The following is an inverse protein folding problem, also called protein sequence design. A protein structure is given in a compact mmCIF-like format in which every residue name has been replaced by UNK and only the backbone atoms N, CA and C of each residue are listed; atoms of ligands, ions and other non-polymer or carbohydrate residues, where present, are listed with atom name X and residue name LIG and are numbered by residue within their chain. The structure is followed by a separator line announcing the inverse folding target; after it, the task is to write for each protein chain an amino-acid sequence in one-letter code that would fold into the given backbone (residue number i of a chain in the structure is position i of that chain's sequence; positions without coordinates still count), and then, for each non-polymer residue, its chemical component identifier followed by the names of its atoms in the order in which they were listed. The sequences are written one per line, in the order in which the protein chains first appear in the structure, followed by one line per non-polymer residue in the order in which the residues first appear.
data_IF_440414465879
#
_entry.id   IF_440414465879
#
_cell.length_a   1.000
_cell.length_b   1.000
_cell.length_c   1.000
_cell.angle_alpha   90.00
_cell.angle_beta   90.00
_cell.angle_gamma   90.00
#
_symmetry.space_group_name_H-M   'P 1'
#
loop_
_entity.id
_entity.type
_entity.pdbx_description
1 polymer ?
#
# COMPACT_ATOMS: atom_id res chain seq x y z
N UNK A 1 19.24 0.80 -7.40
CA UNK A 1 19.43 2.34 -7.33
C UNK A 1 18.68 2.92 -6.42
N UNK A 2 18.79 4.00 -5.48
CA UNK A 2 18.37 4.38 -4.31
C UNK A 2 17.08 5.56 -4.41
N UNK A 3 16.36 4.96 -3.17
CA UNK A 3 15.40 5.76 -2.82
C UNK A 3 16.04 7.14 -2.75
N UNK A 4 15.11 8.47 -3.62
CA UNK A 4 15.11 9.57 -2.90
C UNK A 4 14.42 10.05 -1.96
N UNK A 5 14.73 10.55 -0.42
CA UNK A 5 14.00 11.01 0.19
C UNK A 5 14.78 12.14 1.08
N UNK A 6 14.27 13.30 1.49
CA UNK A 6 14.38 14.20 2.57
C UNK A 6 15.47 13.98 3.00
N UNK A 7 16.70 14.66 3.76
CA UNK A 7 17.79 14.03 4.38
C UNK A 7 17.46 14.43 5.84
N UNK A 8 16.46 14.99 6.06
CA UNK A 8 15.93 15.21 7.64
C UNK A 8 14.33 14.11 7.95
N UNK A 9 14.06 13.31 6.72
CA UNK A 9 12.94 12.45 6.99
C UNK A 9 13.48 11.35 8.03
N UNK A 10 12.98 11.16 9.33
CA UNK A 10 13.05 10.05 10.42
C UNK A 10 13.52 8.60 10.02
N UNK A 11 12.45 8.83 8.88
CA UNK A 11 12.46 6.53 7.97
C UNK A 11 13.99 6.73 7.95
N UNK A 12 15.22 7.95 7.81
CA UNK A 12 16.20 7.90 6.85
C UNK A 12 17.41 6.70 7.39
N UNK A 13 17.72 7.12 9.14
CA UNK A 13 18.06 6.50 10.04
C UNK A 13 17.71 4.85 9.79
N UNK A 14 16.51 4.60 10.42
CA UNK A 14 16.31 3.27 10.29
C UNK A 14 16.39 2.24 8.95
N UNK A 15 16.16 3.07 7.67
CA UNK A 15 16.40 2.30 6.47
C UNK A 15 17.46 1.94 6.31
N UNK A 16 18.60 3.22 6.44
CA UNK A 16 20.39 2.81 6.45
C UNK A 16 20.97 1.93 7.93
N UNK A 17 20.25 1.75 8.55
CA UNK A 17 20.69 1.04 9.84
C UNK A 17 20.43 -0.56 8.91
N UNK A 18 18.95 -0.75 8.14
CA UNK A 18 18.75 -1.90 7.80
C UNK A 18 19.39 -2.37 6.32
N UNK A 19 20.62 -1.81 6.06
CA UNK A 19 20.92 -1.41 4.85
C UNK A 19 20.75 -1.58 3.31
N UNK A 20 19.09 -0.62 3.41
CA UNK A 20 18.62 -0.16 1.90
C UNK A 20 19.56 0.78 1.52
N UNK A 21 19.60 1.29 0.54
CA UNK A 21 20.67 1.87 0.11
C UNK A 21 19.44 3.44 -0.28
N UNK A 22 19.66 4.69 0.44
CA UNK A 22 19.50 5.79 0.49
C UNK A 22 20.41 7.12 -0.41
N UNK A 23 19.30 7.46 -1.51
CA UNK A 23 20.40 8.70 -2.21
C UNK A 23 20.16 10.05 -1.46
N UNK A 24 20.98 10.89 -0.82
CA UNK A 24 20.55 11.99 -0.47
C UNK A 24 20.47 12.64 -1.48
N UNK A 25 19.83 14.10 -1.63
CA UNK A 25 19.48 15.24 -2.99
C UNK A 25 20.81 15.39 -3.69
N UNK A 26 21.71 15.69 -3.20
CA UNK A 26 23.24 16.28 -3.37
C UNK A 26 23.52 14.98 -4.49
N UNK A 27 23.73 13.72 -4.14
CA UNK A 27 23.75 12.45 -4.64
C UNK A 27 22.96 12.44 -6.09
N UNK A 28 21.47 12.41 -5.90
CA UNK A 28 20.70 12.37 -6.72
C UNK A 28 20.73 13.73 -8.27
N UNK A 29 21.15 14.71 -7.60
CA UNK A 29 21.78 15.65 -8.77
C UNK A 29 22.97 15.32 -9.47
N UNK A 30 23.36 14.53 -9.25
CA UNK A 30 24.92 14.35 -10.44
C UNK A 30 24.55 12.71 -11.09
N UNK A 31 23.42 12.51 -11.06
CA UNK A 31 23.26 11.53 -12.05
C UNK A 31 21.90 11.55 -12.90
N UNK A 32 22.38 11.57 -14.43
CA UNK A 32 21.29 11.60 -15.80
C UNK A 32 20.61 10.76 -15.74
N UNK A 33 19.93 10.41 -14.96
CA UNK A 33 18.51 9.64 -14.60
C UNK A 33 17.42 10.01 -14.20
N UNK A 34 16.37 9.75 -14.92
CA UNK A 34 15.33 10.43 -14.82
C UNK A 34 14.60 9.49 -13.41
N UNK A 35 14.30 9.40 -12.55
CA UNK A 35 13.71 9.36 -11.22
C UNK A 35 12.29 9.04 -11.84
N UNK A 36 12.09 7.51 -10.96
CA UNK A 36 10.46 7.86 -10.82
C UNK A 36 10.21 8.02 -9.68
N UNK A 37 8.96 9.19 -10.17
CA UNK A 37 8.37 9.93 -9.01
C UNK A 37 6.88 9.32 -8.57
N UNK A 38 6.58 8.96 -7.44
CA UNK A 38 5.65 7.83 -6.47
C UNK A 38 5.22 8.87 -5.63
N UNK A 39 4.27 8.98 -5.99
CA UNK A 39 3.41 9.33 -4.62
C UNK A 39 3.24 8.47 -3.60
N UNK A 40 2.64 8.67 -2.12
CA UNK A 40 2.01 7.86 -1.37
C UNK A 40 1.29 9.09 -0.32
N UNK A 41 0.13 8.42 -0.54
CA UNK A 41 -1.32 8.86 0.23
C UNK A 41 -1.35 8.26 1.43
N UNK A 42 -0.66 9.09 2.44
CA UNK A 42 -1.21 8.16 3.52
C UNK A 42 -1.81 8.33 4.57
N UNK A 43 -2.81 7.35 4.75
CA UNK A 43 -3.83 7.95 5.90
C UNK A 43 -4.02 7.23 6.93
N UNK A 44 -2.86 6.84 7.43
CA UNK A 44 -2.69 6.16 8.45
C UNK A 44 -2.37 6.79 9.96
N UNK A 45 -2.98 6.38 10.87
CA UNK A 45 -2.65 7.69 11.96
C UNK A 45 -1.16 7.97 12.14
N UNK A 46 -0.50 6.72 12.41
CA UNK A 46 1.04 6.73 12.62
C UNK A 46 1.98 6.76 11.80
N UNK A 47 2.16 7.45 10.72
CA UNK A 47 2.59 8.48 9.71
C UNK A 47 3.66 7.87 9.69
N UNK A 48 4.57 8.23 10.36
CA UNK A 48 6.53 7.80 10.40
C UNK A 48 6.53 6.18 10.53
N UNK A 49 5.67 5.26 11.22
CA UNK A 49 5.77 3.91 11.13
C UNK A 49 5.60 3.32 9.27
N UNK A 50 4.46 3.72 8.74
CA UNK A 50 3.51 3.71 7.93
C UNK A 50 4.88 4.01 6.63
N UNK A 51 5.09 5.18 6.46
CA UNK A 51 6.57 5.84 5.86
C UNK A 51 7.42 4.74 5.96
N UNK A 52 8.19 4.39 7.20
CA UNK A 52 9.01 3.40 7.14
C UNK A 52 9.18 1.95 6.29
N UNK A 53 7.70 1.50 6.55
CA UNK A 53 7.38 -0.16 5.91
C UNK A 53 7.15 0.35 4.79
N UNK A 54 6.53 1.06 3.93
CA UNK A 54 6.69 1.69 2.34
C UNK A 54 7.70 1.67 1.71
N UNK A 55 8.78 2.86 2.20
CA UNK A 55 10.17 3.25 1.95
C UNK A 55 11.12 2.33 1.66
N UNK A 56 10.65 0.96 3.01
CA UNK A 56 11.30 0.00 3.00
C UNK A 56 11.12 -1.19 1.61
N UNK A 57 9.96 -0.86 1.42
CA UNK A 57 9.63 -2.11 0.12
C UNK A 57 9.56 -1.44 -1.67
N UNK A 58 9.34 0.22 -1.53
CA UNK A 58 10.04 1.01 -2.59
C UNK A 58 11.29 1.29 -2.92
N UNK A 59 12.38 1.19 -1.68
CA UNK A 59 13.49 0.98 -1.96
C UNK A 59 14.38 -0.04 -2.35
N UNK A 60 13.79 -1.25 -1.85
CA UNK A 60 14.76 -2.30 -2.11
C UNK A 60 13.82 -2.72 -3.47
N UNK A 61 14.83 -2.02 -4.74
CA UNK A 61 14.34 -1.58 -6.59
C UNK A 61 15.63 -1.31 -6.73
N UNK A 62 16.15 -2.20 -7.99
CA UNK A 62 17.42 -1.21 -8.77
C UNK A 62 16.83 0.03 -9.69
N UNK A 63 15.66 0.42 -9.44
CA UNK A 63 15.49 1.58 -10.33
C UNK A 63 15.25 2.52 -9.05
N UNK A 64 15.78 4.00 -9.63
CA UNK A 64 15.56 5.73 -9.03
C UNK A 64 14.36 5.90 -8.75
N UNK A 65 14.21 6.32 -7.46
CA UNK A 65 12.38 6.61 -6.74
C UNK A 65 12.61 7.53 -6.13
N UNK A 66 12.06 8.74 -6.63
CA UNK A 66 11.96 9.86 -5.67
C UNK A 66 10.36 10.17 -5.63
N UNK A 67 10.15 10.17 -4.27
CA UNK A 67 8.48 10.06 -3.22
C UNK A 67 7.96 11.45 -2.85
N UNK A 68 7.30 11.44 -2.83
CA UNK A 68 6.46 12.82 -2.05
C UNK A 68 5.36 12.15 -1.33
N UNK A 69 5.49 12.47 0.04
CA UNK A 69 4.39 11.61 0.96
C UNK A 69 3.24 12.70 0.62
N UNK A 70 1.93 12.37 0.84
CA UNK A 70 0.74 12.79 0.94
C UNK A 70 0.10 12.64 1.95
N UNK A 71 -1.05 13.53 2.76
CA UNK A 71 -1.92 13.35 3.36
C UNK A 71 -2.99 14.54 3.42
N UNK A 72 -4.07 13.68 3.63
CA UNK A 72 -5.43 14.52 3.52
C UNK A 72 -5.59 15.86 4.17
N UNK A 73 -5.88 17.36 3.42
CA UNK A 73 -6.09 18.09 3.90
C UNK A 73 -7.44 18.82 4.68
N UNK A 74 -8.17 17.50 4.51
CA UNK A 74 -9.56 17.82 5.11
C UNK A 74 -10.14 17.08 6.30
N UNK A 75 -8.55 16.16 6.71
CA UNK A 75 -8.11 15.29 8.00
C UNK A 75 -7.33 16.08 8.78
N UNK A 76 -7.39 16.12 10.29
CA UNK A 76 -6.32 16.36 11.20
C UNK A 76 -5.95 15.21 11.58
N UNK A 77 -4.23 15.06 11.90
CA UNK A 77 -3.77 13.93 11.89
C UNK A 77 -3.91 13.94 13.98
N UNK A 78 -4.30 13.08 14.30
CA UNK A 78 -4.44 12.89 16.04
C UNK A 78 -2.47 12.70 16.62
N UNK A 79 -2.23 11.88 15.91
CA UNK A 79 -0.91 11.06 15.91
C UNK A 79 0.43 11.28 15.29
N UNK A 80 0.55 12.32 14.60
CA UNK A 80 1.65 12.64 13.53
C UNK A 80 1.60 14.10 14.56
N UNK A 81 3.25 14.86 14.19
CA UNK A 81 2.91 15.99 14.64
C UNK A 81 2.52 17.08 13.70
N UNK A 82 2.29 18.32 13.95
CA UNK A 82 2.11 19.17 12.80
C UNK A 82 3.53 19.61 12.27
N UNK A 83 4.49 19.74 12.93
CA UNK A 83 5.60 20.00 12.68
C UNK A 83 5.74 18.98 11.56
N UNK A 84 6.15 17.60 11.59
CA UNK A 84 6.39 16.52 10.42
C UNK A 84 4.99 16.40 9.49
N UNK A 85 4.41 16.74 9.55
CA UNK A 85 3.22 17.20 8.08
C UNK A 85 3.87 18.22 7.34
N UNK A 86 3.91 19.15 8.04
CA UNK A 86 4.57 20.63 7.58
C UNK A 86 5.86 20.68 6.42
N UNK A 87 6.63 19.15 7.38
CA UNK A 87 7.92 19.27 6.72
C UNK A 87 8.16 18.60 5.49
N UNK A 88 7.54 17.35 5.85
CA UNK A 88 7.71 16.46 4.68
C UNK A 88 6.43 15.93 4.25
N UNK A 89 4.91 16.22 4.27
CA UNK A 89 4.01 16.28 3.34
C UNK A 89 3.61 17.52 2.86
N UNK A 90 2.92 17.00 1.68
CA UNK A 90 1.85 17.67 0.76
C UNK A 90 0.56 17.74 1.11
N UNK A 91 -0.02 18.52 0.27
CA UNK A 91 -2.04 18.10 0.52
C UNK A 91 -2.03 17.82 -1.07
N UNK A 92 -3.21 17.46 -1.55
CA UNK A 92 -3.92 17.20 -2.84
C UNK A 92 -3.26 18.69 -3.78
N UNK A 93 -4.20 19.47 -3.02
CA UNK A 93 -4.13 20.71 -3.71
C UNK A 93 -2.29 20.98 -4.32
N UNK A 94 -1.70 20.87 -3.73
CA UNK A 94 -0.16 21.16 -4.01
C UNK A 94 0.23 20.27 -5.37
N UNK A 95 -0.04 19.45 -5.26
CA UNK A 95 0.62 18.26 -6.14
C UNK A 95 -0.69 17.89 -7.57
N UNK A 96 -1.78 18.67 -7.46
CA UNK A 96 -2.81 18.19 -8.93
C UNK A 96 -2.67 18.90 -10.11
N UNK A 97 -1.55 19.43 -10.03
CA UNK A 97 -1.15 19.75 -11.44
C UNK A 97 -0.08 18.71 -12.29
N UNK A 98 0.43 17.85 -11.19
CA UNK A 98 1.59 17.08 -11.46
C UNK A 98 1.23 16.13 -12.14
N UNK A 99 2.23 15.04 -12.74
CA UNK A 99 1.78 13.47 -13.26
C UNK A 99 3.08 13.16 -12.03
N UNK A 100 2.72 11.57 -12.30
CA UNK A 100 2.98 10.91 -11.15
C UNK A 100 3.71 9.67 -12.08
N UNK A 101 4.85 8.68 -11.72
CA UNK A 101 4.51 7.29 -12.42
C UNK A 101 4.10 6.20 -11.67
N UNK A 102 3.93 6.69 -10.04
CA UNK A 102 2.80 5.79 -9.64
C UNK A 102 2.14 6.42 -8.29
N UNK A 103 1.19 6.04 -7.46
CA UNK A 103 0.51 6.25 -6.47
C UNK A 103 0.44 5.36 -5.70
N UNK A 104 0.66 5.36 -4.61
CA UNK A 104 0.24 3.93 -3.35
C UNK A 104 -0.83 5.07 -2.55
N UNK A 105 -2.25 4.33 -1.92
CA UNK A 105 -2.62 4.83 -1.45
C UNK A 105 -2.93 3.42 -0.22
N UNK A 106 -2.53 4.30 1.14
CA UNK A 106 -2.78 3.41 2.10
C UNK A 106 -3.85 3.27 2.80
N UNK A 107 -3.89 1.78 3.51
CA UNK A 107 -5.20 1.77 4.63
C UNK A 107 -5.38 2.95 5.27
N UNK A 108 -6.19 3.13 6.51
CA UNK A 108 -7.05 3.80 7.41
C UNK A 108 -8.24 2.91 7.85
N UNK A 109 -8.07 3.31 9.62
CA UNK A 109 -8.16 2.58 10.64
C UNK A 109 -10.57 3.20 10.73
N UNK A 110 -10.86 3.02 9.70
CA UNK A 110 -11.66 3.63 9.51
C UNK A 110 -12.96 2.57 8.75
N UNK A 111 -12.44 1.38 8.47
CA UNK A 111 -13.15 0.41 7.74
C UNK A 111 -14.23 0.07 8.31
N UNK A 112 -15.20 0.18 9.73
CA UNK A 112 -16.47 -0.04 10.40
C UNK A 112 -16.85 1.06 9.65
N UNK A 113 -16.94 2.42 9.11
CA UNK A 113 -17.76 3.18 8.59
C UNK A 113 -18.03 3.01 7.50
N UNK A 114 -19.29 3.21 6.90
CA UNK A 114 -19.48 3.47 5.67
C UNK A 114 -18.79 4.94 4.78
N UNK A 115 -18.58 4.27 3.27
CA UNK A 115 -17.31 5.35 2.57
C UNK A 115 -17.59 6.57 3.10
N UNK A 116 -19.20 6.89 2.88
CA UNK A 116 -19.74 8.52 2.88
C UNK A 116 -19.58 9.25 4.21
N UNK A 117 -19.49 7.93 5.33
CA UNK A 117 -18.83 8.87 6.31
C UNK A 117 -17.70 8.66 6.93
N UNK A 118 -16.69 8.92 6.26
CA UNK A 118 -15.41 9.10 6.09
C UNK A 118 -15.22 10.25 5.96
N UNK A 119 -14.70 11.28 6.69
CA UNK A 119 -14.41 12.69 6.63
C UNK A 119 -13.69 13.29 5.45
N UNK A 120 -12.78 12.61 5.13
CA UNK A 120 -12.00 12.64 3.48
C UNK A 120 -12.36 12.01 2.48
N UNK A 121 -14.03 11.75 3.06
CA UNK A 121 -14.33 11.01 1.34
C UNK A 121 -14.11 11.86 0.05
N UNK A 122 -14.52 12.68 0.17
CA UNK A 122 -15.09 13.21 -0.96
C UNK A 122 -13.67 13.82 -1.58
N UNK A 123 -12.58 14.19 -0.81
CA UNK A 123 -11.02 14.23 -1.47
C UNK A 123 -10.58 13.14 -1.77
N UNK A 124 -10.85 12.21 -1.17
CA UNK A 124 -10.01 10.62 -1.32
C UNK A 124 -11.13 10.41 -3.04
N UNK A 125 -11.83 10.49 -3.49
CA UNK A 125 -12.85 10.56 -5.06
C UNK A 125 -12.11 11.55 -5.35
N UNK A 126 -11.52 12.70 -5.39
CA UNK A 126 -11.21 13.91 -6.26
C UNK A 126 -10.14 13.07 -6.69
N UNK A 127 -9.25 13.04 -5.35
CA UNK A 127 -7.90 11.84 -5.61
C UNK A 127 -7.63 10.75 -6.65
N UNK A 128 -8.76 9.77 -6.30
CA UNK A 128 -8.87 8.73 -7.45
C UNK A 128 -9.15 9.00 -8.84
N UNK A 129 -10.36 10.08 -9.06
CA UNK A 129 -10.31 10.24 -10.27
C UNK A 129 -9.29 11.05 -11.00
N UNK A 130 -8.12 11.53 -10.26
CA UNK A 130 -7.22 12.59 -10.49
C UNK A 130 -6.22 11.49 -11.08
N UNK A 131 -5.99 10.62 -10.21
CA UNK A 131 -5.04 9.51 -10.24
C UNK A 131 -5.10 8.41 -11.88
N UNK A 132 -6.46 8.48 -12.55
CA UNK A 132 -6.92 7.75 -13.92
C UNK A 132 -6.01 8.58 -14.55
N UNK A 133 -5.80 9.46 -14.47
CA UNK A 133 -5.51 10.82 -16.13
C UNK A 133 -3.84 11.28 -15.52
N UNK A 134 -3.79 11.14 -14.67
CA UNK A 134 -2.22 11.65 -14.04
C UNK A 134 -1.56 11.09 -13.44
N UNK A 135 -1.80 9.78 -13.27
CA UNK A 135 -0.74 8.08 -12.55
C UNK A 135 -0.71 7.52 -13.32
N UNK A 136 0.21 6.53 -13.91
CA UNK A 136 0.44 5.34 -14.86
C UNK A 136 0.26 4.31 -14.00
N UNK A 137 -0.12 3.77 -12.52
CA UNK A 137 -0.44 2.96 -12.63
C UNK A 137 -0.92 3.27 -10.75
N UNK A 138 -1.49 2.62 -9.97
CA UNK A 138 -1.92 3.05 -8.74
C UNK A 138 -2.37 1.77 -7.37
N UNK A 139 -1.76 1.62 -7.00
CA UNK A 139 -1.84 0.40 -5.86
C UNK A 139 -2.37 0.86 -4.52
N UNK A 140 -3.31 0.52 -4.28
CA UNK A 140 -4.11 0.61 -3.14
C UNK A 140 -4.20 -0.56 -2.02
N UNK A 141 -4.38 0.22 -0.76
CA UNK A 141 -3.61 -1.08 0.07
C UNK A 141 -4.36 -1.22 1.15
N UNK A 142 -5.08 -2.24 1.71
CA UNK A 142 -6.09 -2.40 3.25
C UNK A 142 -7.38 -1.77 2.97
N UNK A 143 -7.44 -1.04 3.44
CA UNK A 143 -8.80 -0.20 3.40
C UNK A 143 -9.17 0.85 2.14
N UNK A 144 -7.74 1.17 1.64
CA UNK A 144 -8.20 2.13 0.21
C UNK A 144 -8.34 0.94 -0.89
N UNK A 145 -7.94 -0.32 -0.46
CA UNK A 145 -8.33 -1.40 -1.58
C UNK A 145 -10.03 -1.68 -1.90
N UNK A 146 -10.51 -1.73 -0.73
CA UNK A 146 -11.72 -2.02 -0.73
C UNK A 146 -11.93 -0.23 -1.23
N UNK A 147 -12.04 0.69 -0.71
CA UNK A 147 -12.77 2.36 -1.10
C UNK A 147 -12.35 2.56 -2.59
N UNK A 148 -11.29 1.95 -3.42
CA UNK A 148 -11.29 2.36 -5.08
C UNK A 148 -11.98 1.06 -5.43
N UNK A 149 -11.92 0.19 -5.02
CA UNK A 149 -12.65 -0.92 -5.42
C UNK A 149 -14.49 -0.66 -5.84
N UNK A 150 -14.66 -0.28 -4.39
CA UNK A 150 -15.92 0.60 -4.47
C UNK A 150 -16.30 1.30 -5.05
N UNK A 151 -15.25 2.27 -5.65
CA UNK A 151 -15.61 3.81 -5.71
C UNK A 151 -15.25 3.56 -7.47
N UNK A 152 -14.61 2.93 -7.87
CA UNK A 152 -14.21 2.48 -9.45
C UNK A 152 -15.28 1.57 -10.01
N UNK A 153 -16.20 0.29 -9.28
CA UNK A 153 -16.32 -0.68 -10.04
C UNK A 153 -17.54 -1.15 -9.37
N UNK A 154 -18.21 -0.25 -8.32
CA UNK A 154 -18.88 -0.39 -7.42
C UNK A 154 -19.18 -1.62 -6.61
N UNK A 155 -17.84 -2.14 -6.21
CA UNK A 155 -17.76 -3.41 -5.56
C UNK A 155 -18.24 -3.55 -4.11
N UNK A 156 -18.97 -4.07 -3.52
CA UNK A 156 -19.17 -3.42 -1.46
C UNK A 156 -18.53 -3.78 -1.26
N UNK A 157 -18.39 -3.46 -0.07
CA UNK A 157 -17.78 -3.95 1.09
C UNK A 157 -18.91 -5.00 2.05
N UNK A 158 -17.82 -5.83 3.02
CA UNK A 158 -18.39 -6.65 3.30
C UNK A 158 -17.82 -7.25 4.45
N UNK A 159 -19.16 -6.86 5.77
CA UNK A 159 -18.68 -6.99 7.32
C UNK A 159 -18.11 -8.36 6.95
N UNK A 160 -16.99 -8.96 8.14
CA UNK A 160 -16.82 -10.21 8.58
C UNK A 160 -17.07 -10.49 9.86
N UNK A 161 -17.48 -11.65 10.19
CA UNK A 161 -17.84 -12.49 11.49
C UNK A 161 -16.90 -12.08 12.74
N UNK A 162 -15.98 -12.29 12.19
CA UNK A 162 -14.80 -12.10 12.90
C UNK A 162 -13.25 -11.33 12.41
N UNK A 163 -12.95 -10.64 13.00
CA UNK A 163 -11.60 -9.76 12.85
C UNK A 163 -10.50 -10.96 12.21
N UNK A 164 -10.75 -10.62 10.67
CA UNK A 164 -9.23 -11.23 10.09
C UNK A 164 -7.92 -10.92 10.40
N UNK A 165 -7.32 -11.71 11.69
CA UNK A 165 -5.98 -11.01 11.97
C UNK A 165 -5.32 -12.31 12.16
N UNK A 166 -3.91 -11.90 11.43
CA UNK A 166 -3.03 -13.38 11.57
C UNK A 166 -2.15 -12.81 10.15
N UNK A 167 -1.63 -14.12 9.87
CA UNK A 167 -0.72 -14.41 8.64
C UNK A 167 -1.13 -15.36 7.85
N UNK A 168 -2.05 -15.15 6.79
CA UNK A 168 -2.73 -16.59 6.20
C UNK A 168 -2.09 -16.79 4.72
N UNK A 169 -1.79 -17.99 4.11
CA UNK A 169 -1.59 -18.38 3.08
C UNK A 169 -2.66 -18.01 1.93
N UNK A 170 -2.28 -17.86 0.46
CA UNK A 170 -2.85 -17.12 -0.22
C UNK A 170 -2.01 -18.43 -1.19
N UNK A 171 -3.18 -18.77 -2.39
CA UNK A 171 -2.60 -19.06 -3.42
C UNK A 171 -2.84 -17.97 -4.88
N UNK A 172 -1.47 -18.35 -5.61
CA UNK A 172 -2.08 -17.87 -6.76
C UNK A 172 -3.05 -17.82 -7.67
N UNK A 173 -3.75 -17.04 -7.93
CA UNK A 173 -4.82 -17.95 -9.08
C UNK A 173 -4.86 -17.83 -10.58
N UNK A 174 -3.24 -17.12 -11.04
CA UNK A 174 -2.89 -17.13 -12.38
C UNK A 174 -1.27 -16.64 -12.27
N UNK A 175 -0.77 -17.61 -12.87
CA UNK A 175 0.99 -18.30 -12.68
C UNK A 175 1.76 -16.99 -13.95
N UNK A 176 0.73 -16.61 -14.84
CA UNK A 176 1.60 -15.47 -15.87
C UNK A 176 1.51 -14.13 -16.06
N UNK A 177 0.67 -13.70 -14.63
CA UNK A 177 0.82 -12.43 -14.49
C UNK A 177 1.92 -11.59 -14.31
N UNK A 178 2.30 -10.38 -14.55
CA UNK A 178 3.80 -10.12 -14.56
C UNK A 178 4.08 -9.61 -13.28
N UNK A 179 2.77 -9.14 -12.28
CA UNK A 179 3.03 -8.82 -10.90
C UNK A 179 3.23 -9.44 -10.13
N UNK A 180 2.96 -10.90 -10.36
CA UNK A 180 3.18 -12.48 -9.55
C UNK A 180 4.40 -12.92 -9.90
N UNK A 181 5.82 -12.60 -11.05
CA UNK A 181 6.65 -13.11 -11.48
C UNK A 181 7.35 -13.12 -9.95
N UNK A 182 7.68 -14.64 -9.95
CA UNK A 182 8.84 -15.22 -9.20
C UNK A 182 8.26 -15.66 -7.99
N UNK A 183 6.94 -15.23 -7.45
CA UNK A 183 6.29 -16.11 -6.54
C UNK A 183 5.72 -17.52 -6.35
N UNK A 184 5.69 -17.97 -5.35
CA UNK A 184 5.48 -19.27 -5.03
C UNK A 184 3.96 -19.23 -5.18
N UNK A 185 3.66 -20.62 -5.79
CA UNK A 185 2.06 -21.24 -5.52
C UNK A 185 1.06 -20.70 -4.37
N UNK A 186 1.97 -21.07 -3.07
CA UNK A 186 1.89 -20.36 -1.80
C UNK A 186 2.75 -19.91 -1.64
N UNK A 187 2.01 -18.39 -0.79
CA UNK A 187 2.69 -17.21 0.06
C UNK A 187 1.60 -16.68 1.34
N UNK A 188 2.60 -16.01 2.07
CA UNK A 188 2.28 -15.59 3.03
C UNK A 188 1.73 -14.31 3.05
N UNK A 189 0.71 -13.53 4.00
CA UNK A 189 0.25 -12.31 4.22
C UNK A 189 -0.30 -11.63 5.37
N UNK A 190 0.33 -10.87 5.66
CA UNK A 190 -0.47 -10.45 7.05
C UNK A 190 -2.09 -9.39 6.93
N UNK A 191 -2.72 -10.23 6.92
CA UNK A 191 -3.90 -8.79 7.31
C UNK A 191 -4.27 -8.71 8.91
N UNK A 192 -5.36 -7.47 8.67
CA UNK A 192 -5.56 -7.27 10.38
C UNK A 192 -7.20 -6.00 9.77
N UNK A 193 -8.20 -6.68 9.50
CA UNK A 193 -9.45 -5.99 8.86
C UNK A 193 -10.28 -7.08 9.50
N UNK A 194 -11.26 -5.83 9.68
CA UNK A 194 -13.24 -6.38 10.29
C UNK A 194 -13.95 -6.67 8.63
N UNK A 195 -13.26 -6.10 7.43
CA UNK A 195 -14.52 -5.93 6.61
C UNK A 195 -13.43 -6.81 5.69
N UNK A 196 -14.39 -7.00 4.21
CA UNK A 196 -13.58 -7.53 3.73
C UNK A 196 -14.61 -6.90 1.87
N UNK A 197 -14.16 -7.28 0.59
CA UNK A 197 -14.87 -7.19 -0.87
C UNK A 197 -15.57 -8.38 -1.04
N UNK A 198 -16.87 -7.71 -1.73
CA UNK A 198 -17.62 -9.25 -2.33
C UNK A 198 -16.58 -9.56 -3.57
N UNK A 199 -16.15 -11.11 -3.44
CA UNK A 199 -15.70 -11.58 -4.11
C UNK A 199 -16.82 -12.00 -5.64
N UNK A 200 -17.90 -11.70 -5.19
CA UNK A 200 -18.93 -12.44 -6.92
C UNK A 200 -19.03 -10.89 -6.96
N UNK A 201 -18.75 -9.27 -6.58
CA UNK A 201 -19.14 -8.50 -7.14
C UNK A 201 -17.73 -8.46 -8.44
N UNK A 202 -16.42 -8.55 -7.30
CA UNK A 202 -15.14 -8.50 -8.68
C UNK A 202 -15.29 -9.86 -9.80
N UNK A 203 -15.78 -10.85 -9.66
CA UNK A 203 -16.06 -11.94 -10.71
C UNK A 203 -17.28 -11.59 -11.25
N UNK A 204 -18.09 -10.63 -11.20
CA UNK A 204 -18.99 -10.22 -12.15
C UNK A 204 -18.35 -8.82 -12.95
N UNK A 205 -17.79 -8.55 -12.95
CA UNK A 205 -16.94 -7.37 -13.21
C UNK A 205 -15.66 -7.60 -14.38
N UNK A 206 -15.93 -7.18 -15.73
CA UNK A 206 -14.94 -8.20 -16.71
C UNK A 206 -13.94 -7.00 -16.75
N UNK A 207 -13.58 -5.67 -16.12
CA UNK A 207 -12.58 -5.20 -16.05
C UNK A 207 -11.57 -5.56 -14.73
N UNK A 208 -12.03 -6.37 -13.78
CA UNK A 208 -11.18 -6.95 -12.52
C UNK A 208 -10.56 -8.25 -12.61
N UNK A 209 -10.18 -8.86 -12.22
CA UNK A 209 -9.41 -9.98 -12.32
C UNK A 209 -8.51 -10.24 -10.79
N UNK A 210 -8.79 -11.53 -10.34
CA UNK A 210 -8.86 -11.57 -8.74
C UNK A 210 -7.00 -12.93 -9.23
N UNK A 211 -6.34 -12.08 -8.81
CA UNK A 211 -4.59 -12.55 -9.17
C UNK A 211 -4.38 -13.34 -7.86
N UNK A 212 -4.57 -13.69 -6.53
CA UNK A 212 -4.55 -14.12 -5.30
C UNK A 212 -5.65 -14.07 -4.51
N UNK A 213 -6.00 -15.45 -3.99
CA UNK A 213 -6.87 -15.17 -2.87
C UNK A 213 -6.25 -16.84 -1.81
N UNK A 214 -6.88 -16.41 -0.52
CA UNK A 214 -6.61 -17.31 0.92
C UNK A 214 -8.51 -17.96 1.04
N UNK A 215 -7.94 -19.04 1.71
CA UNK A 215 -9.28 -19.87 1.97
C UNK A 215 -9.76 -19.29 2.78
N UNK A 216 -8.83 -18.85 3.65
CA UNK A 216 -9.00 -18.05 5.05
C UNK A 216 -9.42 -16.53 5.24
N UNK A 217 -8.66 -15.87 4.84
CA UNK A 217 -8.48 -14.41 4.55
C UNK A 217 -9.00 -13.77 3.19
N UNK A 218 -9.70 -14.76 2.58
CA UNK A 218 -10.44 -14.11 1.42
C UNK A 218 -9.24 -13.23 0.20
N UNK A 219 -10.42 -12.60 -0.60
CA UNK A 219 -9.65 -11.53 -1.66
C UNK A 219 -8.50 -11.51 -1.09
N UNK A 220 -6.99 -11.33 -1.95
CA UNK A 220 -5.73 -10.67 -1.43
C UNK A 220 -5.09 -9.69 -2.37
N UNK A 221 -5.11 -9.93 -3.19
CA UNK A 221 -4.97 -9.26 -4.45
C UNK A 221 -5.80 -9.37 -5.99
N UNK A 222 -6.35 -7.96 -6.40
CA UNK A 222 -7.07 -7.75 -7.59
C UNK A 222 -6.33 -6.47 -8.73
N UNK A 223 -6.59 -6.94 -9.90
CA UNK A 223 -6.34 -5.89 -10.67
C UNK A 223 -7.53 -5.34 -11.46
N UNK A 224 -6.90 -4.38 -12.30
CA UNK A 224 -7.83 -3.93 -13.60
C UNK A 224 -6.75 -5.06 -14.47
N UNK A 225 -7.02 -5.53 -15.74
CA UNK A 225 -7.08 -6.00 -16.75
C UNK A 225 -5.64 -5.15 -17.41
N UNK A 226 -5.76 -4.21 -17.38
CA UNK A 226 -4.56 -3.07 -17.71
C UNK A 226 -3.41 -2.57 -17.25
N UNK A 227 -3.84 -3.41 -15.39
CA UNK A 227 -3.21 -2.91 -14.69
C UNK A 227 -2.70 -1.60 -14.52
N UNK A 228 -3.74 -0.60 -14.51
CA UNK A 228 -3.62 0.57 -14.17
C UNK A 228 -3.66 0.72 -12.78
N UNK A 229 -5.20 -0.15 -12.00
CA UNK A 229 -5.59 -0.14 -11.15
C UNK A 229 -5.29 -1.21 -9.88
N UNK A 230 -4.33 -1.08 -9.25
CA UNK A 230 -3.75 -3.03 -8.25
C UNK A 230 -4.33 -2.64 -6.84
N UNK A 231 -5.13 -3.67 -6.12
CA UNK A 231 -6.13 -3.52 -5.14
C UNK A 231 -5.65 -5.03 -4.40
N UNK A 232 -4.99 -4.19 -2.92
CA UNK A 232 -4.02 -5.01 -2.04
C UNK A 232 -4.70 -5.29 -1.08
N UNK A 233 -5.32 -5.98 -0.58
CA UNK A 233 -6.47 -6.04 0.69
C UNK A 233 -6.00 -6.88 2.01
N UNK A 234 -4.54 -7.07 2.13
CA UNK A 234 -3.52 -7.44 2.99
C UNK A 234 -2.53 -6.30 3.15
N UNK A 235 -1.76 -6.81 4.37
CA UNK A 235 -0.33 -5.88 4.33
C UNK A 235 1.09 -6.36 4.71
N UNK A 236 1.41 -6.38 3.00
CA UNK A 236 2.14 -7.34 2.95
C UNK A 236 3.79 -5.54 3.52
N UNK A 237 3.62 -4.88 3.63
CA UNK A 237 4.70 -3.75 4.29
C UNK A 237 4.47 -3.91 5.60
N UNK A 238 4.30 -4.54 6.44
CA UNK A 238 3.75 -4.94 7.88
C UNK A 238 5.23 -5.19 8.29
N UNK A 239 5.90 -4.70 9.40
CA UNK A 239 6.83 -5.16 10.22
C UNK A 239 6.85 -6.50 10.78
N UNK A 240 7.67 -6.89 11.47
CA UNK A 240 7.82 -8.74 11.85
C UNK A 240 6.46 -8.58 13.39
N UNK A 241 7.04 -7.31 13.88
CA UNK A 241 6.00 -7.12 15.29
C UNK A 241 4.57 -6.16 14.76
N UNK A 242 4.45 -5.57 14.45
CA UNK A 242 3.21 -4.74 13.69
C UNK A 242 1.66 -5.39 14.21
N UNK A 243 1.41 -7.11 14.00
CA UNK A 243 0.23 -7.58 14.45
C UNK A 243 0.77 -7.86 16.24
N UNK A 244 1.68 -7.98 16.44
CA UNK A 244 2.08 -8.37 17.97
C UNK A 244 1.73 -6.82 18.40
N UNK A 245 2.02 -5.59 18.38
CA UNK A 245 1.71 -4.09 18.88
C UNK A 245 0.51 -4.10 18.95
N UNK A 246 -0.61 -4.32 17.40
CA UNK A 246 -1.96 -4.22 17.44
C UNK A 246 -2.33 -5.11 18.70
N UNK A 247 -2.25 -6.45 18.64
CA UNK A 247 -2.71 -7.49 19.96
C UNK A 247 -2.46 -6.87 21.11
N UNK A 248 -1.26 -6.74 21.90
CA UNK A 248 -0.86 -5.94 23.35
C UNK A 248 -1.58 -4.72 22.88
N UNK A 249 -1.89 -3.92 22.09
CA UNK A 249 -2.66 -2.60 22.56
C UNK A 249 -4.07 -3.22 23.06
N UNK A 250 -4.70 -3.83 22.10
CA UNK A 250 -6.02 -4.29 22.31
C UNK A 250 -6.79 -4.91 23.38
N UNK A 251 -5.39 -6.07 24.22
CA UNK A 251 -5.42 -6.71 25.01
C UNK A 251 -5.12 -5.37 25.99
N UNK A 252 -4.53 -4.20 26.34
CA UNK A 252 -4.18 -3.53 27.49
C UNK A 252 -5.73 -2.30 27.06
N UNK A 253 -6.21 -2.23 26.13
CA UNK A 253 -8.04 -1.51 26.16
C UNK A 253 -9.21 -2.62 26.77
N UNK A 254 -8.31 -3.36 27.23
CA UNK A 254 -9.54 -4.60 27.84
C UNK A 254 -10.51 -5.01 26.49
N UNK A 255 -10.34 -5.53 25.71
CA UNK A 255 -10.76 -6.15 23.96
C UNK A 255 -10.24 -6.74 24.16
N UNK A 256 -11.64 -8.02 23.61
CA UNK A 256 -11.95 -9.60 23.36
C UNK A 256 -11.25 -9.60 22.00
N UNK A 257 -9.97 -9.94 21.85
CA UNK A 257 -9.49 -10.48 20.64
C UNK A 257 -8.47 -11.33 20.89
N UNK A 258 -8.89 -12.50 19.58
CA UNK A 258 -8.04 -13.44 19.41
C UNK A 258 -6.86 -13.54 19.54
N UNK A 259 -5.68 -14.01 19.57
CA UNK A 259 -4.04 -14.32 19.24
C UNK A 259 -4.41 -14.15 17.76
N UNK A 260 -3.61 -13.95 17.18
CA UNK A 260 -3.15 -13.70 15.45
C UNK A 260 -3.09 -14.50 14.97
N UNK A 261 -3.96 -15.63 14.16
CA UNK A 261 -3.87 -16.64 13.58
C UNK A 261 -2.60 -16.42 12.62
N UNK A 262 -1.64 -17.88 12.64
CA UNK A 262 -0.58 -18.62 12.11
C UNK A 262 0.58 -17.48 12.64
N UNK A 263 0.62 -16.78 13.54
CA UNK A 263 1.67 -15.52 13.44
C UNK A 263 2.74 -15.88 14.62
N UNK A 264 2.33 -16.28 15.68
CA UNK A 264 3.31 -17.12 16.74
C UNK A 264 3.68 -18.49 16.42
N UNK A 265 4.92 -18.55 17.23
CA UNK A 265 5.30 -19.98 17.03
C UNK A 265 4.56 -20.97 18.02
N UNK A 266 3.74 -21.98 17.31
CA UNK A 266 2.66 -22.77 18.32
C UNK A 266 1.83 -21.74 19.43
N UNK A 267 1.38 -20.49 18.71
CA UNK A 267 0.13 -19.93 19.10
C UNK A 267 0.47 -18.99 20.54
N UNK A 268 1.82 -19.02 20.70
CA UNK A 268 2.68 -18.46 22.02
C UNK A 268 2.73 -16.82 21.97
N UNK A 269 2.43 -16.55 22.58
CA UNK A 269 2.29 -15.02 22.48
C UNK A 269 3.62 -14.41 23.07
N UNK A 270 4.20 -15.32 23.96
CA UNK A 270 5.52 -14.41 24.31
C UNK A 270 6.87 -15.19 23.56
N UNK A 271 6.47 -15.73 22.65
CA UNK A 271 7.81 -16.42 21.33
C UNK A 271 7.63 -15.06 20.57
N UNK A 272 8.99 -15.28 19.60
CA UNK A 272 8.94 -13.90 18.20
C UNK A 272 8.61 -14.41 17.20
N UNK A 273 7.65 -13.72 16.49
CA UNK A 273 6.91 -14.01 15.55
C UNK A 273 8.15 -14.12 14.41
N UNK A 274 8.22 -15.22 13.34
CA UNK A 274 8.85 -15.14 12.11
C UNK A 274 8.26 -13.86 11.05
N UNK A 275 9.20 -12.99 10.44
CA UNK A 275 8.27 -12.50 9.01
C UNK A 275 8.09 -13.33 8.23
N UNK A 276 6.98 -14.22 7.40
CA UNK A 276 7.50 -15.10 7.04
C UNK A 276 7.22 -14.39 5.67
N UNK A 277 6.35 -13.11 5.23
CA UNK A 277 6.24 -13.02 4.10
C UNK A 277 7.10 -11.76 3.09
N UNK A 278 8.10 -11.23 4.13
CA UNK A 278 8.93 -10.48 3.41
C UNK A 278 9.04 -10.38 1.61
N UNK A 279 9.91 -11.75 1.77
CA UNK A 279 10.41 -12.23 0.37
C UNK A 279 9.18 -11.56 -0.84
N UNK A 280 7.83 -11.81 -0.26
CA UNK A 280 7.01 -11.73 -1.85
C UNK A 280 6.43 -10.59 -1.54
N UNK A 281 6.42 -9.88 -0.44
CA UNK A 281 6.29 -8.24 -0.64
C UNK A 281 7.29 -7.51 -1.45
N UNK A 282 8.51 -8.03 -1.05
CA UNK A 282 9.49 -7.22 -1.89
C UNK A 282 9.25 -7.49 -3.32
N UNK A 283 9.29 -8.80 -4.08
CA UNK A 283 8.72 -9.42 -5.36
C UNK A 283 7.30 -8.75 -5.55
N UNK A 284 6.51 -8.54 -4.79
CA UNK A 284 4.53 -7.71 -5.44
C UNK A 284 5.30 -6.06 -5.86
N UNK A 285 6.45 -5.39 -4.66
CA UNK A 285 6.84 -4.10 -5.10
C UNK A 285 7.58 -3.76 -5.98
N UNK A 286 8.06 -4.83 -6.56
CA UNK A 286 9.62 -4.61 -7.42
C UNK A 286 8.82 -5.21 -8.51
N UNK A 287 7.83 -5.82 -8.71
CA UNK A 287 6.82 -6.05 -9.67
C UNK A 287 6.19 -5.32 -10.38
N UNK A 288 5.51 -4.39 -9.47
CA UNK A 288 4.60 -3.39 -9.61
C UNK A 288 5.64 -2.46 -10.19
N UNK A 289 6.65 -1.68 -9.72
CA UNK A 289 8.12 -0.67 -10.19
C UNK A 289 8.17 -0.77 -11.05
N UNK A 290 8.47 -2.22 -11.48
CA UNK A 290 9.19 -2.68 -13.22
C UNK A 290 7.97 -2.67 -13.72
N UNK A 291 7.18 -3.24 -13.83
CA UNK A 291 5.99 -3.71 -15.20
C UNK A 291 5.31 -2.99 -15.16
N UNK A 292 4.63 -2.44 -14.27
CA UNK A 292 3.24 -1.55 -14.46
C UNK A 292 3.40 -0.13 -13.99
N UNK A 293 4.70 0.29 -13.67
CA UNK A 293 5.45 1.54 -13.93
C UNK A 293 6.27 1.78 -14.38
N UNK A 294 7.72 1.74 -14.54
CA UNK A 294 8.56 1.72 -14.88
C UNK A 294 8.49 1.57 -16.23
N UNK A 295 8.19 0.42 -17.14
CA UNK A 295 8.09 -0.12 -18.29
C UNK A 295 6.81 0.57 -19.27
N UNK A 296 5.72 1.22 -18.17
CA UNK A 296 4.53 1.54 -18.93
C UNK A 296 4.48 3.17 -18.97
N UNK A 297 5.39 3.79 -17.99
CA UNK A 297 5.28 5.03 -18.14
C UNK A 297 6.53 5.57 -19.28
N UNK A 298 5.84 6.51 -20.07
CA UNK A 298 6.81 7.74 -20.79
C UNK A 298 8.11 8.19 -20.50
N UNK A 299 8.95 8.43 -21.39
CA UNK A 299 10.47 9.04 -20.97
C UNK A 299 10.34 10.27 -20.91
N UNK A 300 9.28 11.17 -21.19
CA UNK A 300 8.34 12.03 -20.78
C UNK A 300 7.19 12.25 -20.27
N UNK A 301 7.13 12.19 -18.76
CA UNK A 301 5.66 12.15 -17.80
C UNK A 301 5.23 13.00 -18.44
N UNK A 302 5.75 14.36 -18.87
CA UNK A 302 4.93 15.53 -18.31
C UNK A 302 4.14 15.94 -19.81
N UNK A 303 4.77 15.10 -21.04
CA UNK A 303 3.74 15.24 -22.13
C UNK A 303 3.31 13.63 -22.46
N UNK A 304 3.52 13.19 -21.38
CA UNK A 304 2.38 11.85 -21.35
C UNK A 304 0.51 12.32 -21.97
N UNK A 305 0.41 11.63 -22.97
CA UNK A 305 -1.30 11.81 -23.17
C UNK A 305 -1.74 10.14 -22.52
N UNK A 306 -2.30 10.26 -21.05
CA UNK A 306 -3.31 9.45 -20.88
C UNK A 306 -4.31 9.39 -21.44
N UNK A 307 -4.60 8.22 -22.09
CA UNK A 307 -5.67 7.67 -22.76
C UNK A 307 -6.45 6.83 -22.16
N UNK A 308 -7.79 7.76 -22.44
CA UNK A 308 -9.08 7.63 -21.03
C UNK A 308 -9.84 6.21 -21.40
N UNK A 309 -9.97 5.17 -21.10
CA UNK A 309 -10.66 3.84 -22.08
C UNK A 309 -11.77 3.92 -20.71
#
# INVERSE_FOLDING_TARGET
MPIKIPDSLPAKEVLSGENIFIMDESQAFHQDIRPLRIAILNLMPTKETTETQLLRLVGNSPLQVDVVLLHPSSHTSKNTSAEHLKSFYKTFDEISDRRFDGLIVTGAPVEQLEFEDVTYWEELKGIFEWSKHNVTSTMHICWAAQAGLYHHFGVRKVDLDEKCFGVFPHTVSHTNVKLLRGFDEVFHVPHSRHTDVSRDDILANPQLQILAESEEAGVYLVSTLDGKQIFVTGHSEYDPFSLKWEYDRDIAKGMDIAIPKHYYPQDDPQRTPPAVWRAHANLLFANWLNYYVYQETPYDIDQADYLVF
#
